data_IF_630231857856
#
_entry.id   IF_630231857856
#
_cell.length_a   1.000
_cell.length_b   1.000
_cell.length_c   1.000
_cell.angle_alpha   90.00
_cell.angle_beta   90.00
_cell.angle_gamma   90.00
#
_symmetry.space_group_name_H-M   'P 1'
#
loop_
_entity.id
_entity.type
_entity.pdbx_description
1 polymer ?
#
# COMPACT_ATOMS: atom_id res chain seq x y z
N UNK A 1 -32.13 -49.93 -39.86
CA UNK A 1 -31.62 -50.28 -38.32
C UNK A 1 -29.92 -51.00 -38.66
N UNK A 2 -29.44 -50.39 -37.76
CA UNK A 2 -29.21 -49.07 -37.07
C UNK A 2 -27.81 -48.38 -37.24
N UNK A 3 -27.59 -47.22 -36.11
CA UNK A 3 -26.50 -46.90 -35.43
C UNK A 3 -25.37 -45.76 -36.70
N UNK A 4 -25.95 -44.69 -36.68
CA UNK A 4 -24.93 -43.14 -36.84
C UNK A 4 -24.91 -42.55 -35.45
N UNK A 5 -24.47 -42.93 -34.42
CA UNK A 5 -23.84 -41.83 -33.08
C UNK A 5 -23.15 -43.11 -32.58
N UNK A 6 -21.65 -42.14 -32.88
CA UNK A 6 -21.39 -41.35 -31.94
C UNK A 6 -20.06 -40.07 -33.15
N UNK A 7 -20.40 -38.78 -33.55
CA UNK A 7 -19.61 -37.60 -34.05
C UNK A 7 -20.15 -36.08 -32.99
N UNK A 8 -20.87 -35.72 -32.76
CA UNK A 8 -21.39 -34.89 -32.48
C UNK A 8 -21.01 -34.76 -30.91
N UNK A 9 -20.29 -35.37 -30.19
CA UNK A 9 -19.64 -35.03 -29.03
C UNK A 9 -18.19 -34.66 -28.88
N UNK A 10 -17.13 -34.78 -29.62
CA UNK A 10 -16.37 -34.25 -29.82
C UNK A 10 -15.59 -32.96 -30.37
N UNK A 11 -17.11 -32.09 -31.07
CA UNK A 11 -16.30 -30.85 -31.26
C UNK A 11 -17.01 -29.49 -30.07
N UNK A 12 -17.64 -30.21 -29.00
CA UNK A 12 -18.65 -28.92 -28.13
C UNK A 12 -16.97 -28.19 -27.03
N UNK A 13 -16.19 -29.22 -26.91
CA UNK A 13 -14.89 -29.19 -26.10
C UNK A 13 -13.43 -28.16 -26.41
N UNK A 14 -13.97 -27.62 -26.71
CA UNK A 14 -12.85 -26.41 -27.23
C UNK A 14 -12.99 -25.04 -27.92
N UNK A 15 -14.29 -24.84 -27.03
CA UNK A 15 -14.35 -23.32 -26.95
C UNK A 15 -14.41 -23.01 -25.43
N UNK A 16 -13.74 -23.60 -24.76
CA UNK A 16 -14.03 -23.25 -23.05
C UNK A 16 -12.32 -22.23 -23.22
N UNK A 17 -13.25 -20.61 -23.29
CA UNK A 17 -12.58 -19.49 -23.53
C UNK A 17 -10.97 -19.50 -22.32
N UNK A 18 -10.04 -19.35 -23.07
CA UNK A 18 -8.96 -19.87 -21.96
C UNK A 18 -8.46 -18.38 -21.72
N UNK A 19 -8.50 -17.90 -20.49
CA UNK A 19 -8.23 -16.42 -20.07
C UNK A 19 -6.20 -16.85 -20.39
N UNK A 20 -6.26 -15.92 -20.76
CA UNK A 20 -4.60 -15.37 -20.89
C UNK A 20 -3.99 -15.15 -19.76
N UNK A 21 -3.20 -16.21 -18.82
CA UNK A 21 -2.74 -15.84 -18.06
C UNK A 21 -2.25 -14.72 -18.70
N UNK A 22 -1.97 -13.37 -17.99
CA UNK A 22 -0.78 -12.25 -18.59
C UNK A 22 -0.39 -11.47 -17.32
N UNK A 23 0.92 -10.98 -17.50
CA UNK A 23 1.37 -10.57 -16.37
C UNK A 23 1.23 -8.87 -16.54
N UNK A 24 0.98 -8.32 -15.00
CA UNK A 24 0.00 -7.33 -14.62
C UNK A 24 1.60 -6.69 -14.15
N UNK A 25 1.40 -5.07 -14.33
CA UNK A 25 2.38 -4.57 -13.74
C UNK A 25 2.46 -3.21 -13.53
N UNK A 26 2.58 -2.81 -12.00
CA UNK A 26 1.98 -1.86 -11.34
C UNK A 26 2.78 -0.88 -11.01
N UNK A 27 3.19 0.12 -11.54
CA UNK A 27 4.11 1.79 -10.71
C UNK A 27 3.66 1.75 -9.25
N UNK A 28 4.10 1.08 -8.14
CA UNK A 28 3.69 1.50 -6.58
C UNK A 28 4.80 2.49 -6.33
N UNK A 29 4.52 3.91 -6.16
CA UNK A 29 5.04 4.87 -5.29
C UNK A 29 4.79 4.48 -4.13
N UNK A 30 6.22 3.96 -3.49
CA UNK A 30 6.39 4.21 -1.73
C UNK A 30 6.96 5.39 -1.02
N UNK A 31 5.99 6.17 -0.22
CA UNK A 31 6.79 7.38 0.26
C UNK A 31 7.93 7.11 1.36
N UNK A 32 8.46 8.17 1.58
CA UNK A 32 9.75 7.86 2.77
C UNK A 32 9.32 8.03 3.83
N UNK A 33 8.09 8.38 4.34
CA UNK A 33 6.81 8.06 5.73
C UNK A 33 6.73 6.90 5.72
N UNK A 34 6.18 6.02 4.49
CA UNK A 34 5.96 4.69 4.77
C UNK A 34 6.84 4.02 5.07
N UNK A 35 8.08 4.17 4.42
CA UNK A 35 9.54 3.05 5.35
C UNK A 35 9.78 3.55 6.47
N UNK A 36 10.07 4.66 6.88
CA UNK A 36 10.26 5.23 8.13
C UNK A 36 9.15 4.59 9.33
N UNK A 37 8.06 4.03 8.99
CA UNK A 37 7.13 3.45 9.81
C UNK A 37 7.88 1.94 9.67
N UNK A 38 7.75 1.35 8.78
CA UNK A 38 8.53 0.36 8.81
C UNK A 38 9.72 -0.14 9.12
N UNK A 39 10.44 0.88 9.55
CA UNK A 39 12.07 1.17 10.23
C UNK A 39 11.65 1.45 11.48
N UNK A 40 10.66 2.01 12.09
CA UNK A 40 10.28 2.14 13.33
C UNK A 40 9.56 1.06 14.14
N UNK A 41 8.82 0.13 13.64
CA UNK A 41 8.41 -0.85 14.05
C UNK A 41 9.16 -2.02 14.03
N UNK A 42 10.22 -1.82 13.07
CA UNK A 42 11.30 -3.34 13.38
C UNK A 42 12.33 -3.24 13.60
N UNK A 43 12.95 -1.68 13.96
CA UNK A 43 14.35 -1.44 14.93
C UNK A 43 14.41 -0.68 15.70
N UNK A 44 13.28 0.26 15.79
CA UNK A 44 13.05 1.32 16.60
C UNK A 44 12.31 1.25 18.10
N UNK A 45 12.01 -0.51 18.76
CA UNK A 45 11.31 -0.57 19.43
C UNK A 45 11.52 -0.33 20.88
N UNK A 46 12.58 0.35 21.32
CA UNK A 46 13.33 1.02 22.47
C UNK A 46 11.82 2.25 23.25
N UNK A 47 12.36 2.25 24.18
CA UNK A 47 11.32 3.22 24.99
C UNK A 47 12.01 4.76 24.44
N UNK A 48 10.87 5.74 24.03
CA UNK A 48 10.87 6.56 23.10
C UNK A 48 11.09 6.73 21.47
N UNK A 49 10.85 5.43 21.24
CA UNK A 49 11.30 5.14 19.96
C UNK A 49 12.46 5.03 19.23
N UNK A 50 13.74 4.29 20.35
CA UNK A 50 15.21 4.45 20.23
C UNK A 50 14.92 2.94 19.50
N UNK A 51 16.79 2.57 19.47
CA UNK A 51 17.15 1.33 18.46
C UNK A 51 18.34 2.07 19.52
N UNK A 52 18.40 0.41 20.07
CA UNK A 52 20.09 0.25 20.87
C UNK A 52 20.67 -0.72 19.72
N UNK A 53 21.62 -0.34 18.82
CA UNK A 53 22.08 -0.92 17.86
C UNK A 53 22.95 -2.23 18.42
N UNK A 54 23.43 -1.62 19.40
CA UNK A 54 25.06 -2.13 20.36
C UNK A 54 25.25 -2.16 21.49
N UNK A 55 25.45 -2.87 22.52
CA UNK A 55 25.86 -2.70 23.70
C UNK A 55 26.74 -3.83 23.96
N UNK A 56 28.45 -3.45 24.69
CA UNK A 56 28.83 -4.41 25.16
C UNK A 56 28.62 -5.11 26.85
N UNK A 57 29.25 -6.40 26.71
CA UNK A 57 29.26 -7.41 27.57
C UNK A 57 29.32 -6.64 28.77
N UNK A 58 30.25 -5.72 28.75
CA UNK A 58 31.01 -5.06 30.26
C UNK A 58 30.34 -3.74 30.36
N UNK A 59 28.66 -3.30 30.12
CA UNK A 59 28.22 -2.17 29.30
C UNK A 59 28.83 -0.47 30.04
N UNK A 60 30.29 -0.95 29.12
CA UNK A 60 31.20 0.42 29.03
C UNK A 60 30.63 1.13 27.66
N UNK A 61 30.36 0.95 26.97
CA UNK A 61 30.18 0.69 25.86
C UNK A 61 28.47 0.85 24.73
N UNK A 62 28.36 1.31 24.20
CA UNK A 62 26.80 1.30 23.35
C UNK A 62 26.57 2.08 21.95
N UNK A 63 25.48 1.88 21.28
CA UNK A 63 25.28 2.80 20.37
C UNK A 63 23.69 2.85 20.53
N UNK A 64 22.87 3.61 20.81
CA UNK A 64 22.05 4.26 20.68
C UNK A 64 21.57 5.14 19.56
N UNK A 65 20.22 4.71 18.51
CA UNK A 65 19.92 5.91 17.00
C UNK A 65 18.43 6.37 17.74
N UNK A 66 17.89 7.42 17.30
CA UNK A 66 16.44 7.52 17.43
C UNK A 66 16.32 8.61 16.55
N UNK A 67 14.44 9.41 16.60
CA UNK A 67 14.36 10.32 15.18
C UNK A 67 14.90 9.97 13.84
N UNK A 68 14.98 8.73 13.42
CA UNK A 68 14.97 8.36 12.07
C UNK A 68 14.41 9.65 11.14
N UNK A 69 15.21 9.97 10.38
CA UNK A 69 14.41 11.01 8.60
C UNK A 69 15.09 10.28 7.48
N UNK A 70 14.01 10.17 7.08
CA UNK A 70 14.71 9.43 5.83
C UNK A 70 14.28 9.91 4.46
N UNK A 71 14.88 10.35 3.62
CA UNK A 71 14.88 11.28 2.30
C UNK A 71 15.55 10.60 1.13
N UNK A 72 14.82 11.13 -0.17
CA UNK A 72 15.49 10.93 -1.29
C UNK A 72 16.74 11.65 -1.92
N UNK A 73 18.13 10.98 -2.17
CA UNK A 73 19.07 11.70 -2.64
C UNK A 73 19.98 10.53 -3.47
N UNK A 74 20.03 11.12 -4.82
CA UNK A 74 20.95 10.68 -5.85
C UNK A 74 20.65 8.99 -6.23
N UNK A 75 19.43 8.58 -6.47
CA UNK A 75 19.19 7.24 -6.82
C UNK A 75 19.44 6.73 -4.98
N UNK A 76 19.21 6.94 -4.19
CA UNK A 76 19.36 6.51 -2.60
C UNK A 76 18.51 6.85 -1.86
N UNK A 77 18.26 5.89 -0.68
CA UNK A 77 17.47 6.33 0.62
C UNK A 77 18.82 6.73 1.72
N UNK A 78 18.58 7.96 2.06
CA UNK A 78 19.32 8.90 2.87
C UNK A 78 18.11 8.19 4.33
N UNK A 79 19.18 8.05 5.75
CA UNK A 79 18.68 7.87 6.47
C UNK A 79 19.55 8.49 7.51
N UNK A 80 19.34 10.22 8.34
CA UNK A 80 19.74 10.35 9.20
C UNK A 80 19.25 10.33 10.66
N UNK A 81 20.10 9.69 11.51
CA UNK A 81 19.60 9.51 12.88
C UNK A 81 20.35 10.15 14.17
N UNK A 82 19.39 10.74 15.03
CA UNK A 82 19.90 10.94 16.28
C UNK A 82 20.98 9.86 16.83
N UNK A 83 22.21 10.05 16.89
CA UNK A 83 23.16 8.98 17.29
C UNK A 83 23.66 9.75 19.32
N UNK A 84 23.50 8.61 19.82
CA UNK A 84 24.13 8.63 21.11
C UNK A 84 25.01 7.51 21.47
N UNK A 85 26.06 7.88 21.53
CA UNK A 85 27.24 6.71 20.96
C UNK A 85 28.29 6.51 22.52
N UNK A 86 28.66 5.93 23.55
CA UNK A 86 29.86 5.54 23.81
C UNK A 86 30.62 4.51 23.67
N UNK A 87 31.84 4.63 23.94
CA UNK A 87 33.15 3.58 23.76
C UNK A 87 33.95 3.51 24.83
N UNK A 88 34.34 2.75 25.95
CA UNK A 88 35.04 2.72 27.02
C UNK A 88 35.52 1.38 27.13
N UNK A 89 36.73 1.35 28.25
CA UNK A 89 36.56 0.02 28.33
C UNK A 89 37.11 -0.40 30.33
N UNK A 90 36.53 -1.35 30.21
CA UNK A 90 36.47 -1.55 32.37
C UNK A 90 37.65 -1.38 32.67
N UNK A 91 38.24 -0.42 33.69
CA UNK A 91 39.37 -0.60 34.21
C UNK A 91 39.43 -0.80 35.58
N UNK A 92 40.28 -1.57 36.27
CA UNK A 92 39.84 -1.06 37.69
C UNK A 92 38.28 -1.69 38.42
N UNK A 93 37.67 -2.24 37.64
CA UNK A 93 35.99 -2.31 38.30
C UNK A 93 35.23 -1.07 37.52
N UNK A 94 35.73 -0.16 37.19
CA UNK A 94 35.44 1.28 36.37
C UNK A 94 34.98 1.24 35.24
N UNK A 95 34.36 1.87 34.54
CA UNK A 95 34.77 2.23 32.59
C UNK A 95 35.16 3.56 32.71
N UNK A 96 36.38 3.35 31.87
CA UNK A 96 36.55 4.63 31.49
C UNK A 96 36.19 5.15 29.93
N UNK A 97 35.43 6.04 29.53
CA UNK A 97 35.29 6.50 28.44
C UNK A 97 36.46 6.88 27.49
N UNK A 98 36.35 6.57 26.46
CA UNK A 98 37.73 6.56 25.15
C UNK A 98 36.79 7.69 24.22
N UNK A 99 36.00 7.25 23.85
CA UNK A 99 35.03 8.26 23.01
C UNK A 99 33.70 8.31 23.28
N UNK A 100 32.91 9.26 23.33
CA UNK A 100 31.64 9.64 23.38
C UNK A 100 31.18 10.60 22.23
N UNK A 101 30.22 10.50 21.78
CA UNK A 101 29.36 11.01 20.30
C UNK A 101 28.13 11.20 20.86
N UNK A 102 27.75 12.35 20.30
CA UNK A 102 25.99 12.90 20.23
C UNK A 102 26.59 13.93 19.05
N UNK A 103 25.35 13.36 18.10
CA UNK A 103 25.48 13.85 16.82
C UNK A 103 24.66 13.74 15.86
N UNK A 104 24.43 13.22 14.55
CA UNK A 104 23.85 12.85 13.22
C UNK A 104 24.75 11.40 12.91
N UNK A 105 24.12 10.30 12.97
CA UNK A 105 24.75 8.95 12.13
C UNK A 105 23.69 9.33 10.59
N UNK A 106 24.39 9.78 9.49
CA UNK A 106 24.09 9.62 8.25
C UNK A 106 24.19 8.08 7.56
N UNK A 107 23.33 7.08 6.90
CA UNK A 107 23.73 6.34 6.14
C UNK A 107 23.23 6.61 4.72
N UNK A 108 23.71 5.84 4.23
CA UNK A 108 23.06 5.80 2.29
C UNK A 108 22.61 4.36 1.79
N UNK A 109 21.67 4.00 1.47
CA UNK A 109 21.46 2.96 1.00
C UNK A 109 20.49 2.81 -0.48
N UNK A 110 21.11 1.79 -0.72
CA UNK A 110 20.52 1.48 -2.49
C UNK A 110 19.74 0.40 -2.08
N UNK A 111 18.59 0.90 -2.55
CA UNK A 111 17.15 -0.31 -2.63
C UNK A 111 17.86 -1.45 -3.53
N UNK A 112 17.46 -2.56 -3.14
CA UNK A 112 17.85 -3.28 -4.14
C UNK A 112 16.89 -4.86 -3.84
N UNK A 113 16.56 -5.56 -4.65
CA UNK A 113 15.47 -6.65 -5.04
C UNK A 113 16.89 -7.71 -5.03
N UNK A 114 16.00 -8.77 -4.15
CA UNK A 114 16.65 -10.13 -4.13
C UNK A 114 16.30 -10.96 -5.38
N UNK A 115 17.08 -12.19 -5.43
CA UNK A 115 16.70 -12.77 -6.86
C UNK A 115 15.33 -13.34 -7.14
N UNK A 116 14.69 -13.46 -6.00
CA UNK A 116 13.24 -13.87 -6.21
C UNK A 116 11.83 -12.62 -6.50
N UNK A 117 12.75 -11.22 -6.11
CA UNK A 117 11.81 -10.59 -6.06
C UNK A 117 10.76 -9.95 -5.08
N UNK A 118 10.28 -10.92 -3.63
CA UNK A 118 10.00 -11.03 -3.13
C UNK A 118 10.16 -10.06 -1.94
N UNK A 119 11.50 -9.75 -1.43
CA UNK A 119 12.28 -8.70 -0.58
C UNK A 119 12.86 -8.01 -1.06
N UNK A 120 12.70 -6.42 -0.87
CA UNK A 120 13.51 -5.15 -0.95
C UNK A 120 13.82 -5.05 0.07
N UNK A 121 15.23 -4.93 0.00
CA UNK A 121 16.25 -4.72 1.00
C UNK A 121 16.90 -3.17 0.43
N UNK A 122 17.11 -3.02 1.85
CA UNK A 122 18.38 -1.53 1.80
C UNK A 122 19.97 -1.45 2.02
N UNK A 123 20.39 -2.57 1.17
CA UNK A 123 21.70 -2.17 2.04
C UNK A 123 22.83 -0.90 2.10
N UNK A 124 23.64 -1.07 3.11
CA UNK A 124 24.18 0.28 3.19
C UNK A 124 25.11 0.45 2.62
N UNK A 125 25.23 1.60 1.52
CA UNK A 125 26.68 1.96 0.95
C UNK A 125 27.40 2.92 1.67
N UNK A 126 26.96 3.37 2.41
CA UNK A 126 27.83 4.78 2.68
C UNK A 126 27.46 5.03 3.99
N UNK A 127 28.40 5.08 5.23
CA UNK A 127 28.23 6.15 6.82
C UNK A 127 28.79 7.48 6.80
N UNK A 128 28.17 8.13 6.94
CA UNK A 128 28.78 9.39 7.98
C UNK A 128 28.45 9.64 8.94
N UNK A 129 29.26 10.17 9.84
CA UNK A 129 29.18 10.64 11.18
C UNK A 129 29.13 12.31 11.42
N UNK A 130 28.82 13.01 11.70
CA UNK A 130 28.29 14.05 12.27
C UNK A 130 28.54 14.37 13.83
N UNK A 131 28.83 15.79 14.53
CA UNK A 131 28.80 16.03 15.63
C UNK A 131 27.16 16.61 15.99
N UNK A 132 27.13 17.40 16.93
CA UNK A 132 25.78 18.16 16.91
C UNK A 132 25.85 19.71 15.97
N UNK A 133 27.38 20.53 15.68
CA UNK A 133 27.09 21.13 14.72
C UNK A 133 27.02 21.07 13.52
N UNK A 134 26.49 19.58 12.89
CA UNK A 134 27.08 19.46 11.53
C UNK A 134 28.34 18.87 11.05
N UNK A 135 29.45 19.03 12.01
CA UNK A 135 30.57 18.76 11.45
C UNK A 135 31.16 17.63 11.46
N UNK A 136 31.33 16.88 10.04
CA UNK A 136 31.94 15.45 9.74
C UNK A 136 33.09 14.88 11.15
N UNK A 137 32.53 13.83 11.74
CA UNK A 137 33.91 13.53 12.35
C UNK A 137 34.71 12.67 11.77
N UNK A 138 36.01 12.97 11.35
CA UNK A 138 36.62 11.65 10.73
C UNK A 138 37.71 10.96 12.02
N UNK A 139 37.22 10.14 12.76
CA UNK A 139 37.88 9.09 13.70
C UNK A 139 37.88 8.02 12.88
N UNK A 140 38.73 7.53 12.77
CA UNK A 140 39.26 5.68 12.18
C UNK A 140 38.41 5.00 13.29
N UNK A 141 38.54 4.89 14.57
CA UNK A 141 37.91 3.87 15.43
C UNK A 141 36.62 4.13 15.09
N UNK A 142 35.73 5.26 15.24
CA UNK A 142 34.57 5.45 14.68
C UNK A 142 34.12 5.10 13.81
N UNK A 143 34.46 4.95 12.16
CA UNK A 143 34.59 4.42 10.91
C UNK A 143 34.30 3.02 11.48
N UNK A 144 35.25 2.12 11.79
CA UNK A 144 35.30 0.63 11.76
C UNK A 144 34.26 0.29 12.59
N UNK A 145 34.12 0.77 13.64
CA UNK A 145 32.40 0.37 14.35
C UNK A 145 31.34 0.71 13.50
N UNK A 146 31.49 2.37 12.59
CA UNK A 146 29.78 2.11 12.03
C UNK A 146 29.96 1.17 10.58
N UNK A 147 30.86 0.78 10.50
CA UNK A 147 30.83 0.37 8.99
C UNK A 147 30.74 -1.72 10.18
N UNK A 148 31.07 -1.96 10.72
CA UNK A 148 30.98 -3.55 11.99
C UNK A 148 30.02 -3.69 12.44
N UNK A 149 29.58 -2.58 12.96
CA UNK A 149 27.72 -2.54 14.01
C UNK A 149 26.64 -2.16 13.53
N UNK A 150 27.18 -0.60 13.11
CA UNK A 150 25.61 0.14 12.48
C UNK A 150 24.98 -0.26 10.78
N UNK A 151 26.26 -0.59 10.24
CA UNK A 151 25.70 -0.85 9.02
C UNK A 151 25.42 -2.20 8.72
N UNK A 152 25.28 -3.39 9.22
CA UNK A 152 24.23 -4.33 9.63
C UNK A 152 23.17 -4.33 10.02
N UNK A 153 23.02 -3.86 11.03
CA UNK A 153 21.90 -3.45 11.84
C UNK A 153 20.80 -2.63 10.50
N UNK A 154 21.30 -1.64 9.98
CA UNK A 154 20.62 -0.66 9.41
C UNK A 154 20.56 -1.26 7.66
N UNK A 155 21.04 -1.85 7.67
CA UNK A 155 20.89 -2.71 6.59
C UNK A 155 19.70 -4.94 6.42
N UNK A 156 19.14 -4.57 8.11
CA UNK A 156 18.41 -5.19 8.13
C UNK A 156 17.18 -4.96 7.78
N UNK A 157 16.77 -3.76 7.63
CA UNK A 157 15.36 -3.37 6.90
C UNK A 157 15.07 -4.04 5.91
N UNK A 158 13.77 -5.03 6.00
CA UNK A 158 13.49 -5.42 4.53
C UNK A 158 11.99 -5.26 4.87
N UNK A 159 11.48 -5.15 3.36
CA UNK A 159 10.54 -5.22 2.97
C UNK A 159 10.12 -6.76 2.27
N UNK A 160 8.78 -7.70 3.31
CA UNK A 160 8.77 -9.40 2.07
C UNK A 160 7.38 -9.22 1.77
N UNK A 161 6.97 -9.58 0.81
CA UNK A 161 5.85 -9.39 0.22
C UNK A 161 5.58 -10.70 0.53
N UNK A 162 5.68 -11.85 0.80
CA UNK A 162 5.27 -13.03 1.64
C UNK A 162 4.57 -13.16 3.00
N UNK A 163 4.98 -12.35 3.64
CA UNK A 163 4.48 -11.89 5.08
C UNK A 163 3.26 -10.96 4.80
N UNK A 164 3.25 -10.46 3.70
CA UNK A 164 1.63 -9.73 3.56
C UNK A 164 0.72 -10.54 2.72
N UNK A 165 1.27 -11.81 1.81
CA UNK A 165 0.36 -12.14 0.94
C UNK A 165 -1.19 -12.37 1.97
N UNK A 166 -1.15 -13.25 2.76
CA UNK A 166 -2.37 -13.91 3.73
C UNK A 166 -3.21 -12.72 3.64
N UNK A 167 -2.50 -11.73 4.30
CA UNK A 167 -3.62 -10.05 5.00
C UNK A 167 -4.13 -9.95 3.39
N UNK A 168 -3.47 -9.62 2.52
CA UNK A 168 -4.35 -9.45 1.29
C UNK A 168 -4.95 -10.34 0.31
N UNK A 169 -4.97 -11.65 1.03
CA UNK A 169 -6.01 -12.52 0.46
C UNK A 169 -7.14 -12.60 1.74
N UNK A 170 -7.07 -12.31 2.26
CA UNK A 170 -7.83 -11.93 3.84
C UNK A 170 -8.60 -10.84 3.41
N UNK A 171 -8.34 -10.21 2.89
CA UNK A 171 -8.64 -8.70 2.93
C UNK A 171 -9.38 -8.66 1.41
N UNK A 172 -8.52 -8.82 0.67
CA UNK A 172 -9.45 -8.86 -0.42
C UNK A 172 -10.30 -10.29 -0.86
N UNK A 173 -10.97 -11.28 -0.27
CA UNK A 173 -11.15 -12.10 -0.56
C UNK A 173 -12.88 -12.17 -0.56
N UNK A 174 -12.94 -11.67 0.46
CA UNK A 174 -15.06 -11.21 1.42
C UNK A 174 -15.26 -10.25 -0.24
N UNK A 175 -14.91 -9.78 -0.99
CA UNK A 175 -15.51 -9.32 -2.05
C UNK A 175 -15.29 -9.48 -3.62
N UNK A 176 -14.78 -10.69 -3.63
CA UNK A 176 -14.00 -11.70 -4.69
C UNK A 176 -15.43 -12.57 -5.00
N UNK A 177 -15.60 -12.63 -6.75
CA UNK A 177 -16.43 -13.81 -6.89
C UNK A 177 -15.83 -15.07 -6.50
N UNK A 178 -17.28 -16.12 -5.55
CA UNK A 178 -16.04 -17.38 -5.30
C UNK A 178 -15.80 -18.02 -6.49
N UNK A 179 -16.03 -18.16 -7.73
CA UNK A 179 -15.09 -18.62 -8.90
C UNK A 179 -13.94 -17.91 -8.87
N UNK A 180 -13.59 -17.03 -8.59
CA UNK A 180 -12.60 -15.99 -8.82
C UNK A 180 -12.15 -15.83 -7.66
N UNK A 181 -12.02 -17.16 -6.22
CA UNK A 181 -11.17 -16.89 -5.35
C UNK A 181 -9.63 -17.92 -5.81
N UNK A 182 -9.94 -18.72 -6.39
CA UNK A 182 -8.72 -19.49 -6.68
C UNK A 182 -7.40 -18.98 -7.90
N UNK A 183 -7.92 -17.84 -8.69
CA UNK A 183 -7.69 -16.81 -9.19
C UNK A 183 -6.40 -15.70 -8.40
N UNK A 184 -7.35 -15.31 -7.18
CA UNK A 184 -6.85 -14.36 -6.65
C UNK A 184 -5.66 -14.72 -5.49
N UNK A 185 -6.00 -16.04 -4.77
CA UNK A 185 -4.68 -16.66 -4.04
C UNK A 185 -3.76 -17.09 -5.35
N UNK A 186 -3.78 -17.50 -6.70
CA UNK A 186 -2.90 -17.63 -7.88
C UNK A 186 -2.07 -16.17 -7.97
N UNK A 187 -3.23 -15.37 -8.28
CA UNK A 187 -2.30 -13.75 -8.53
C UNK A 187 -1.29 -13.22 -7.72
N UNK A 188 -1.97 -13.48 -5.76
CA UNK A 188 -1.50 -12.83 -4.91
C UNK A 188 -0.55 -13.77 -4.74
N UNK A 189 -0.07 -14.96 -4.83
CA UNK A 189 1.04 -16.29 -4.84
C UNK A 189 2.22 -16.07 -5.60
N UNK A 190 1.41 -15.32 -7.01
CA UNK A 190 2.68 -14.55 -8.03
C UNK A 190 3.38 -13.42 -7.64
N UNK A 191 2.71 -12.44 -6.74
CA UNK A 191 3.29 -11.10 -6.86
C UNK A 191 4.65 -11.13 -6.11
N UNK A 192 5.44 -10.57 -7.19
CA UNK A 192 6.81 -9.72 -7.14
C UNK A 192 7.32 -8.66 -7.19
N UNK A 193 8.08 -7.73 -6.81
CA UNK A 193 8.64 -7.16 -7.42
C UNK A 193 9.70 -7.17 -8.60
N UNK A 194 9.38 -6.05 -9.77
CA UNK A 194 10.05 -6.54 -10.76
C UNK A 194 11.26 -5.66 -10.84
N UNK A 195 10.93 -4.39 -10.17
CA UNK A 195 12.34 -3.10 -10.25
C UNK A 195 11.93 -1.98 -9.28
N UNK A 196 13.08 -1.64 -8.41
CA UNK A 196 12.99 -0.73 -7.82
C UNK A 196 13.89 1.00 -8.14
N UNK A 197 13.17 1.48 -7.83
CA UNK A 197 14.24 3.14 -8.08
C UNK A 197 13.69 4.23 -6.94
N UNK A 198 14.88 4.72 -6.26
CA UNK A 198 14.68 5.40 -5.23
C UNK A 198 14.63 6.97 -6.27
N UNK A 199 14.18 7.89 -6.10
CA UNK A 199 14.01 9.37 -6.43
C UNK A 199 13.81 10.37 -5.68
N UNK A 200 13.75 11.86 -5.70
CA UNK A 200 13.66 12.52 -4.25
C UNK A 200 12.57 12.54 -3.44
N UNK A 201 11.35 11.91 -4.02
CA UNK A 201 10.02 12.24 -3.29
C UNK A 201 9.52 10.79 -2.70
N UNK A 202 9.93 9.83 -3.33
CA UNK A 202 9.34 8.04 -3.05
C UNK A 202 10.92 7.33 -3.82
N UNK A 203 10.25 6.21 -3.24
CA UNK A 203 10.65 5.18 -3.96
C UNK A 203 9.73 4.06 -4.95
N UNK A 204 9.69 4.22 -6.40
CA UNK A 204 9.41 3.75 -7.12
C UNK A 204 9.40 2.10 -7.27
N UNK A 205 8.13 1.16 -6.98
CA UNK A 205 8.80 -0.11 -6.79
C UNK A 205 7.44 -0.58 -8.24
N UNK A 206 8.11 -1.28 -9.42
CA UNK A 206 7.07 -2.35 -9.96
C UNK A 206 6.34 -3.49 -9.35
N UNK A 207 5.11 -3.55 -8.95
CA UNK A 207 4.87 -4.66 -8.52
C UNK A 207 4.60 -5.55 -9.49
N UNK A 208 4.51 -7.02 -9.80
CA UNK A 208 4.27 -7.83 -10.72
C UNK A 208 3.19 -8.82 -10.37
N UNK A 209 2.32 -9.07 -11.32
CA UNK A 209 1.40 -10.43 -10.87
C UNK A 209 1.18 -11.06 -11.90
N UNK A 210 0.76 -12.02 -11.67
CA UNK A 210 0.27 -12.93 -13.07
C UNK A 210 -1.39 -13.21 -12.87
N UNK A 211 -2.46 -12.86 -13.73
CA UNK A 211 -3.45 -13.05 -14.02
C UNK A 211 -4.30 -13.46 -14.82
N UNK A 212 -5.34 -14.06 -14.87
CA UNK A 212 -5.81 -14.45 -15.91
C UNK A 212 -6.53 -12.95 -16.32
N UNK A 213 -6.69 -12.37 -17.15
CA UNK A 213 -7.16 -11.81 -17.88
C UNK A 213 -8.41 -11.67 -18.56
N UNK A 214 -9.53 -12.34 -17.87
CA UNK A 214 -10.89 -12.06 -18.52
C UNK A 214 -11.35 -10.61 -19.72
N UNK A 215 -11.66 -11.44 -20.65
CA UNK A 215 -12.10 -9.94 -21.27
C UNK A 215 -12.92 -9.53 -19.93
N UNK A 216 -13.40 -7.74 -20.16
CA UNK A 216 -14.41 -7.11 -19.34
C UNK A 216 -15.93 -7.74 -20.00
N UNK A 217 -16.35 -7.88 -18.87
CA UNK A 217 -17.65 -8.77 -19.21
C UNK A 217 -18.44 -7.33 -19.42
N UNK A 218 -19.05 -7.48 -20.58
CA UNK A 218 -19.60 -6.36 -20.92
C UNK A 218 -21.43 -6.98 -21.37
N UNK A 219 -21.36 -7.90 -20.55
CA UNK A 219 -22.97 -8.53 -20.86
C UNK A 219 -23.54 -7.63 -20.12
N UNK A 220 -24.72 -6.89 -20.61
CA UNK A 220 -25.49 -6.34 -19.60
C UNK A 220 -25.70 -6.95 -18.58
N UNK A 221 -25.75 -6.79 -16.85
CA UNK A 221 -25.95 -6.51 -15.79
C UNK A 221 -27.42 -6.50 -15.83
N UNK A 222 -28.31 -7.00 -15.36
CA UNK A 222 -29.66 -6.23 -15.07
C UNK A 222 -29.98 -5.46 -14.08
N UNK A 223 -30.56 -4.23 -14.28
CA UNK A 223 -30.70 -3.51 -12.84
C UNK A 223 -31.32 -4.56 -11.89
N UNK A 224 -31.11 -3.34 -10.74
CA UNK A 224 -32.08 -4.04 -9.61
C UNK A 224 -33.53 -4.35 -9.46
N UNK A 225 -34.07 -5.02 -8.91
CA UNK A 225 -35.55 -4.82 -8.90
C UNK A 225 -35.49 -4.21 -7.47
N UNK A 226 -37.24 -3.71 -7.65
CA UNK A 226 -37.36 -2.47 -6.89
C UNK A 226 -36.86 -3.31 -4.59
N UNK A 227 -36.95 -4.61 -4.91
CA UNK A 227 -37.14 -5.11 -3.03
C UNK A 227 -35.48 -5.30 -3.03
N UNK A 228 -34.65 -5.51 -4.32
CA UNK A 228 -33.11 -5.67 -3.84
C UNK A 228 -32.61 -3.89 -3.85
N UNK A 229 -33.34 -3.19 -4.47
CA UNK A 229 -33.18 -1.19 -4.20
C UNK A 229 -33.33 -1.07 -3.40
N UNK A 230 -34.37 -1.56 -2.29
CA UNK A 230 -34.44 -1.01 -0.87
C UNK A 230 -33.60 -1.71 0.08
N UNK A 231 -32.98 -2.98 0.07
CA UNK A 231 -32.01 -3.13 0.59
C UNK A 231 -30.98 -2.36 0.67
N UNK A 232 -30.75 -2.42 -0.77
CA UNK A 232 -29.34 -1.55 -1.28
C UNK A 232 -29.38 -0.10 -0.42
N UNK A 233 -30.46 0.62 -0.45
CA UNK A 233 -30.85 2.00 -0.05
C UNK A 233 -30.51 2.09 1.44
N UNK A 234 -30.94 1.17 2.36
CA UNK A 234 -30.44 1.14 3.95
C UNK A 234 -29.00 0.73 3.93
N UNK A 235 -28.58 -0.23 2.79
CA UNK A 235 -27.08 -0.20 3.69
C UNK A 235 -26.41 1.16 3.54
N UNK A 236 -26.10 1.59 2.38
CA UNK A 236 -26.30 3.04 1.93
C UNK A 236 -26.29 3.83 2.18
N UNK A 237 -27.76 4.47 3.12
CA UNK A 237 -27.62 5.38 3.99
C UNK A 237 -26.99 5.33 5.18
N UNK A 238 -26.61 3.76 5.38
CA UNK A 238 -25.67 3.44 6.91
C UNK A 238 -24.34 3.81 6.48
N UNK A 239 -24.13 3.30 5.97
CA UNK A 239 -22.83 3.83 4.98
C UNK A 239 -22.25 5.54 5.15
N UNK A 240 -22.92 6.09 3.79
CA UNK A 240 -23.25 7.67 3.91
C UNK A 240 -23.21 8.18 5.30
N UNK A 241 -23.90 7.98 6.57
CA UNK A 241 -24.02 8.42 7.61
C UNK A 241 -22.65 8.26 8.26
N UNK A 242 -22.21 7.20 8.28
CA UNK A 242 -20.75 7.20 8.74
C UNK A 242 -20.09 7.53 8.17
N UNK A 243 -19.73 7.58 6.63
CA UNK A 243 -18.80 8.76 6.10
C UNK A 243 -18.85 9.71 6.40
N UNK A 244 -20.13 10.70 5.96
CA UNK A 244 -20.69 11.97 6.78
C UNK A 244 -19.72 12.11 8.21
N UNK A 245 -20.23 11.58 9.09
CA UNK A 245 -19.48 11.81 10.31
C UNK A 245 -18.08 11.56 10.17
N UNK A 246 -17.46 10.45 9.64
CA UNK A 246 -15.77 10.16 9.48
C UNK A 246 -15.35 11.34 9.10
N UNK A 247 -16.07 12.48 8.49
CA UNK A 247 -15.57 13.52 7.06
C UNK A 247 -15.73 14.43 8.53
N UNK A 248 -16.62 14.90 9.36
CA UNK A 248 -16.91 15.61 10.24
C UNK A 248 -15.76 15.66 11.40
N UNK A 249 -15.66 14.38 11.81
CA UNK A 249 -14.36 13.95 12.37
C UNK A 249 -12.54 14.44 12.25
N UNK A 250 -12.60 14.38 10.98
CA UNK A 250 -11.06 14.72 10.39
C UNK A 250 -10.87 15.92 10.98
N UNK A 251 -9.29 16.42 11.91
CA UNK A 251 -8.88 17.73 11.97
C UNK A 251 -8.34 18.79 10.93
N UNK A 252 -9.67 18.77 10.03
CA UNK A 252 -8.84 19.72 8.95
C UNK A 252 -8.72 21.26 9.57
N UNK A 253 -7.59 21.93 9.42
CA UNK A 253 -6.96 23.13 9.68
C UNK A 253 -6.77 24.21 8.43
N UNK A 254 -7.59 25.76 8.36
CA UNK A 254 -6.87 26.61 7.57
C UNK A 254 -7.82 26.23 6.25
N UNK A 255 -7.37 26.78 4.96
CA UNK A 255 -8.38 26.33 3.95
C UNK A 255 -8.98 24.96 3.35
N UNK A 256 -8.58 24.24 4.37
CA UNK A 256 -8.99 22.93 4.56
C UNK A 256 -10.57 22.47 5.14
N UNK A 257 -10.51 23.14 6.16
CA UNK A 257 -11.80 23.37 6.83
C UNK A 257 -12.95 23.32 6.08
N UNK A 258 -13.18 24.28 4.80
CA UNK A 258 -13.68 24.70 3.61
C UNK A 258 -13.86 24.18 2.67
N UNK A 259 -13.05 22.72 2.64
CA UNK A 259 -12.90 21.69 1.75
C UNK A 259 -14.04 20.59 1.92
N UNK A 260 -14.24 20.63 3.83
CA UNK A 260 -14.89 19.83 4.19
C UNK A 260 -16.45 19.59 3.27
N UNK A 261 -17.03 20.54 3.16
CA UNK A 261 -18.28 21.05 1.91
C UNK A 261 -18.22 20.34 0.44
N UNK A 262 -16.82 20.03 0.20
CA UNK A 262 -16.53 19.71 -0.91
C UNK A 262 -16.80 18.14 -0.68
N UNK A 263 -15.98 17.46 0.35
CA UNK A 263 -16.22 16.11 1.12
C UNK A 263 -17.44 15.43 0.64
N UNK A 264 -18.55 16.24 1.53
CA UNK A 264 -19.98 16.20 1.37
C UNK A 264 -20.46 16.04 0.64
N UNK A 265 -20.49 17.35 -0.68
CA UNK A 265 -20.82 17.02 -1.89
C UNK A 265 -20.20 16.06 -2.90
N UNK A 266 -19.18 15.68 -2.62
CA UNK A 266 -18.84 14.27 -3.73
C UNK A 266 -19.43 12.92 -3.23
N UNK A 267 -19.78 13.23 -1.88
CA UNK A 267 -20.34 11.99 -1.06
C UNK A 267 -22.20 11.32 -1.63
N UNK A 268 -22.26 13.18 -1.99
CA UNK A 268 -23.97 13.48 -2.16
C UNK A 268 -24.00 13.20 -4.01
N UNK A 269 -22.77 13.21 -4.33
CA UNK A 269 -22.76 12.86 -5.74
C UNK A 269 -22.56 11.13 -6.13
N UNK A 270 -21.47 11.13 -5.15
CA UNK A 270 -22.04 9.49 -4.96
C UNK A 270 -23.02 8.57 -5.25
N UNK A 271 -24.14 9.15 -4.16
CA UNK A 271 -25.30 8.36 -3.88
C UNK A 271 -25.85 8.67 -5.07
N UNK A 272 -26.10 9.48 -5.52
CA UNK A 272 -26.89 9.89 -6.92
C UNK A 272 -26.62 9.07 -8.44
N UNK A 273 -25.02 8.38 -8.66
CA UNK A 273 -24.05 8.28 -9.38
C UNK A 273 -24.46 6.37 -9.30
N UNK A 274 -24.16 6.16 -8.18
CA UNK A 274 -24.65 4.56 -7.53
C UNK A 274 -25.86 4.20 -7.65
N UNK A 275 -27.30 4.97 -7.35
CA UNK A 275 -28.70 4.79 -7.62
C UNK A 275 -28.84 4.75 -9.17
N UNK A 276 -28.54 5.53 -9.71
CA UNK A 276 -28.18 5.79 -11.31
C UNK A 276 -27.87 4.28 -11.79
N UNK A 277 -26.61 3.81 -11.16
CA UNK A 277 -25.57 2.54 -12.07
C UNK A 277 -26.62 1.49 -11.80
N UNK A 278 -27.78 1.47 -10.65
CA UNK A 278 -28.17 0.29 -9.95
C UNK A 278 -29.58 0.03 -10.32
N UNK A 279 -30.29 1.28 -11.12
CA UNK A 279 -31.61 1.13 -11.23
C UNK A 279 -31.85 1.34 -12.53
N UNK A 280 -31.14 1.64 -13.29
CA UNK A 280 -31.14 2.34 -15.35
C UNK A 280 -30.08 1.53 -15.57
N UNK A 281 -30.60 1.10 -16.97
CA UNK A 281 -29.60 0.88 -18.18
C UNK A 281 -29.19 2.08 -18.71
N UNK A 282 -28.03 1.91 -19.08
CA UNK A 282 -27.29 2.78 -19.49
C UNK A 282 -26.35 2.37 -21.28
N UNK A 283 -26.11 3.33 -21.90
CA UNK A 283 -25.23 3.35 -23.22
C UNK A 283 -24.29 3.20 -22.65
N UNK A 284 -23.20 2.10 -23.49
CA UNK A 284 -22.01 1.35 -23.92
C UNK A 284 -21.35 3.45 -23.23
N UNK A 285 -20.40 3.66 -22.67
CA UNK A 285 -19.56 4.65 -22.59
C UNK A 285 -20.18 5.69 -22.18
N UNK A 286 -21.45 5.83 -21.26
CA UNK A 286 -22.04 7.01 -20.35
C UNK A 286 -22.72 6.01 -19.07
N UNK A 287 -21.62 5.40 -19.00
CA UNK A 287 -21.90 4.43 -17.25
C UNK A 287 -21.76 5.78 -16.09
N UNK A 288 -23.07 5.77 -15.32
CA UNK A 288 -22.52 6.76 -14.67
C UNK A 288 -21.68 6.73 -13.47
N UNK A 289 -21.34 5.49 -13.27
CA UNK A 289 -20.43 5.26 -12.05
C UNK A 289 -18.89 5.44 -12.21
N UNK A 290 -18.76 5.11 -13.58
CA UNK A 290 -17.38 5.83 -14.57
C UNK A 290 -17.53 7.18 -14.78
N UNK A 291 -18.40 8.06 -14.81
CA UNK A 291 -18.36 9.47 -15.12
C UNK A 291 -18.12 9.59 -13.64
N UNK A 292 -18.56 9.12 -12.91
CA UNK A 292 -18.59 10.38 -11.72
C UNK A 292 -17.13 10.10 -11.29
N UNK A 293 -16.39 8.67 -10.82
CA UNK A 293 -15.80 8.48 -10.45
C UNK A 293 -14.22 9.35 -10.78
N UNK A 294 -14.37 9.52 -12.53
CA UNK A 294 -13.15 9.97 -13.00
C UNK A 294 -13.35 11.65 -13.00
N UNK A 295 -14.77 12.50 -12.94
CA UNK A 295 -14.92 13.53 -12.21
C UNK A 295 -14.72 13.84 -11.26
N UNK A 296 -15.04 12.93 -10.69
CA UNK A 296 -14.57 13.50 -9.09
C UNK A 296 -13.23 13.30 -8.21
N UNK A 297 -12.79 12.89 -9.18
CA UNK A 297 -10.95 12.60 -8.65
C UNK A 297 -10.52 13.71 -9.00
N UNK A 298 -11.03 14.43 -10.40
CA UNK A 298 -10.17 16.11 -10.34
C UNK A 298 -10.52 16.71 -8.95
N UNK A 299 -11.23 16.74 -8.59
CA UNK A 299 -11.77 17.83 -7.70
C UNK A 299 -11.25 16.91 -6.00
N UNK A 300 -10.63 15.63 -5.70
CA UNK A 300 -10.23 14.92 -4.94
C UNK A 300 -9.15 15.05 -4.65
N UNK A 301 -8.30 14.70 -5.28
CA UNK A 301 -6.72 14.24 -5.79
C UNK A 301 -6.35 15.42 -4.73
N UNK A 302 -6.41 16.70 -4.97
CA UNK A 302 -5.93 17.60 -4.75
C UNK A 302 -6.20 18.16 -2.94
N UNK A 303 -7.32 17.53 -3.25
CA UNK A 303 -7.97 17.45 -1.37
C UNK A 303 -7.01 16.80 -0.77
N UNK A 304 -6.89 15.48 -1.23
CA UNK A 304 -6.52 14.10 -0.02
C UNK A 304 -4.85 14.60 -0.38
N UNK A 305 -4.34 15.27 -1.25
CA UNK A 305 -2.80 15.82 -1.41
C UNK A 305 -2.47 16.81 -0.30
N UNK A 306 -3.56 17.53 0.26
CA UNK A 306 -3.30 18.42 1.08
C UNK A 306 -3.62 18.56 2.65
N UNK A 307 -4.56 17.38 2.37
CA UNK A 307 -5.45 16.80 3.91
C UNK A 307 -3.60 16.17 4.14
N UNK A 308 -2.90 15.15 3.22
CA UNK A 308 -1.70 14.37 3.84
C UNK A 308 -0.75 14.93 4.02
N UNK A 309 -0.74 16.37 3.59
CA UNK A 309 0.16 17.22 4.41
C UNK A 309 0.22 17.51 5.76
N UNK A 310 -0.93 17.44 6.26
CA UNK A 310 -1.52 18.26 7.75
C UNK A 310 -1.42 17.09 8.23
N UNK A 311 -1.66 15.44 7.77
CA UNK A 311 -2.01 14.77 8.77
C UNK A 311 -0.70 13.63 9.12
N UNK A 312 -0.10 13.53 10.40
CA UNK A 312 1.09 13.16 10.92
C UNK A 312 1.12 11.55 10.34
N UNK A 313 2.66 11.06 11.31
CA UNK A 313 2.79 9.39 10.87
C UNK A 313 1.79 8.70 9.65
N UNK A 314 1.12 7.45 9.70
CA UNK A 314 0.71 6.85 9.05
C UNK A 314 -0.76 6.83 8.64
N UNK A 315 -1.15 8.13 8.92
CA UNK A 315 -2.42 8.67 7.91
C UNK A 315 -2.32 9.31 6.91
N UNK A 316 -1.62 10.50 6.98
CA UNK A 316 -0.96 11.29 6.29
C UNK A 316 -0.31 10.46 4.76
N UNK A 317 0.17 9.22 5.12
CA UNK A 317 0.33 8.45 4.26
C UNK A 317 -0.36 7.49 3.19
N UNK A 318 -1.25 7.18 4.21
CA UNK A 318 -2.55 6.18 3.81
C UNK A 318 -3.01 6.96 2.34
N UNK A 319 -3.44 8.27 2.98
CA UNK A 319 -3.81 9.18 1.61
C UNK A 319 -2.95 9.11 0.46
N UNK A 320 -1.64 9.67 0.33
CA UNK A 320 -0.84 9.88 -0.37
C UNK A 320 -0.68 8.68 -1.27
N UNK A 321 -0.68 7.04 -0.70
CA UNK A 321 -0.83 5.82 -1.18
C UNK A 321 -1.95 5.47 -2.14
N UNK A 322 -3.34 5.85 -1.92
CA UNK A 322 -4.40 6.20 -2.25
C UNK A 322 -4.62 6.70 -3.60
N UNK A 323 -3.94 8.11 -3.63
CA UNK A 323 -3.86 9.13 -4.33
C UNK A 323 -2.95 8.19 -5.51
N UNK A 324 -1.39 8.35 -4.89
CA UNK A 324 -0.71 7.09 -6.14
C UNK A 324 -1.19 6.16 -6.77
N UNK A 325 -2.12 5.22 -6.28
CA UNK A 325 -2.61 4.09 -6.82
C UNK A 325 -4.12 4.96 -7.46
N UNK A 326 -4.89 5.88 -7.43
CA UNK A 326 -5.75 6.26 -8.01
C UNK A 326 -5.31 7.09 -9.18
N UNK A 327 -4.41 7.86 -9.30
CA UNK A 327 -3.84 8.57 -10.64
C UNK A 327 -3.61 7.80 -11.80
N UNK A 328 -3.99 6.25 -11.63
CA UNK A 328 -3.81 5.29 -12.29
C UNK A 328 -5.02 4.39 -11.99
N UNK A 329 -5.77 5.39 -12.61
CA UNK A 329 -7.73 4.71 -12.63
C UNK A 329 -7.06 3.21 -13.78
N UNK A 330 -7.15 3.47 -14.22
CA UNK A 330 -7.38 2.50 -15.43
C UNK A 330 -6.07 1.66 -15.47
N UNK A 331 -5.25 1.50 -14.45
CA UNK A 331 -4.19 0.68 -14.11
C UNK A 331 -5.19 -0.49 -12.76
N UNK A 332 -5.99 0.91 -12.21
CA UNK A 332 -6.73 0.14 -10.86
C UNK A 332 -7.70 -0.98 -11.94
N UNK A 333 -8.69 -0.51 -13.01
CA UNK A 333 -8.85 -1.55 -13.43
C UNK A 333 -8.49 -2.88 -14.16
N UNK A 334 -7.37 -2.55 -14.35
CA UNK A 334 -7.29 -3.81 -15.34
C UNK A 334 -6.26 -4.28 -14.04
N UNK A 335 -6.18 -4.07 -12.42
CA UNK A 335 -6.03 -4.97 -11.46
C UNK A 335 -7.40 -5.65 -10.84
N UNK A 336 -8.41 -4.56 -10.78
CA UNK A 336 -9.66 -5.63 -10.50
C UNK A 336 -9.95 -6.06 -11.55
N UNK A 337 -10.22 -5.96 -13.04
CA UNK A 337 -11.12 -6.71 -13.14
C UNK A 337 -10.99 -8.16 -13.69
N UNK A 338 -9.21 -9.04 -13.66
CA UNK A 338 -9.66 -10.44 -13.53
C UNK A 338 -9.79 -11.05 -12.23
N UNK A 339 -10.07 -10.22 -10.99
CA UNK A 339 -11.16 -10.67 -10.44
C UNK A 339 -12.30 -10.49 -10.16
N UNK A 340 -13.38 -10.27 -11.30
CA UNK A 340 -14.63 -9.55 -11.21
C UNK A 340 -14.97 -8.29 -10.55
N UNK A 341 -13.37 -7.44 -9.75
CA UNK A 341 -13.94 -6.42 -9.70
C UNK A 341 -14.05 -4.57 -10.78
N UNK A 342 -15.13 -4.89 -10.93
CA UNK A 342 -15.46 -3.52 -12.64
C UNK A 342 -15.79 -2.34 -11.60
N UNK A 343 -14.57 -1.24 -12.31
CA UNK A 343 -15.47 -0.11 -12.04
C UNK A 343 -16.67 0.53 -12.89
N UNK A 344 -17.88 -0.08 -12.51
CA UNK A 344 -18.78 0.63 -13.28
C UNK A 344 -20.00 -0.04 -12.88
N UNK A 345 -21.13 -0.09 -13.48
CA UNK A 345 -22.73 0.44 -12.86
C UNK A 345 -22.77 -1.29 -12.93
N UNK A 346 -22.40 -2.32 -14.08
CA UNK A 346 -22.09 -3.51 -14.16
C UNK A 346 -21.71 -4.35 -12.90
N UNK A 347 -20.48 -3.77 -12.36
CA UNK A 347 -19.81 -4.27 -11.12
C UNK A 347 -20.43 -3.95 -9.73
N UNK A 348 -21.13 -3.01 -10.19
CA UNK A 348 -21.77 -2.18 -8.71
C UNK A 348 -22.94 -3.12 -8.67
N UNK A 349 -23.72 -3.58 -9.69
CA UNK A 349 -25.16 -4.54 -9.68
C UNK A 349 -24.62 -6.02 -9.35
N UNK A 350 -23.37 -6.57 -9.26
CA UNK A 350 -22.43 -7.79 -9.11
C UNK A 350 -22.16 -7.39 -7.22
N UNK A 351 -21.84 -6.68 -7.17
CA UNK A 351 -21.28 -6.35 -5.96
C UNK A 351 -22.63 -6.27 -4.78
N UNK A 352 -23.52 -5.43 -5.18
CA UNK A 352 -24.83 -5.01 -4.60
C UNK A 352 -25.85 -6.71 -4.06
N UNK A 353 -25.69 -7.31 -5.24
CA UNK A 353 -26.39 -8.64 -5.03
C UNK A 353 -25.75 -9.38 -4.09
N UNK A 354 -23.97 -9.82 -3.89
CA UNK A 354 -23.10 -10.35 -3.12
C UNK A 354 -23.41 -9.96 -1.88
N UNK A 355 -23.58 -8.61 -1.84
CA UNK A 355 -23.63 -8.19 -0.25
C UNK A 355 -24.89 -8.53 0.47
N UNK A 356 -26.04 -8.63 -0.58
CA UNK A 356 -27.52 -8.58 0.07
C UNK A 356 -27.57 -10.07 0.20
N UNK A 357 -26.96 -10.86 -0.64
CA UNK A 357 -26.48 -12.34 -0.32
C UNK A 357 -26.28 -13.13 0.63
N UNK A 358 -24.87 -12.14 1.35
CA UNK A 358 -24.46 -12.37 2.50
C UNK A 358 -25.04 -11.89 4.06
N UNK A 359 -25.92 -11.02 3.59
CA UNK A 359 -26.33 -10.44 4.91
C UNK A 359 -27.48 -11.24 5.11
N UNK A 360 -28.20 -12.06 3.70
CA UNK A 360 -29.46 -12.89 4.08
C UNK A 360 -29.13 -14.08 4.71
N UNK A 361 -27.92 -14.48 4.38
CA UNK A 361 -27.08 -15.74 4.89
C UNK A 361 -26.53 -16.12 6.45
N UNK A 362 -26.32 -14.78 6.70
CA UNK A 362 -26.02 -14.72 8.23
C UNK A 362 -27.23 -14.66 9.47
N UNK A 363 -28.36 -14.30 8.66
CA UNK A 363 -29.63 -14.04 9.35
C UNK A 363 -30.50 -15.59 10.03
N UNK A 364 -29.87 -17.04 9.02
CA UNK A 364 -30.62 -17.97 9.10
C UNK A 364 -29.66 -18.88 9.89
#
# INVERSE_FOLDING_TARGET
>A
MPQIRPLLIAIGLLLSGTGLAREINVPVPMDYRLIRNVLLNQLFTGPGQTARLWQDGKQCSFLDLSNPQIAGVNGQVKIDNNVHAQFGAKMAGKCMTLVKWSGILETLQKPTLDKTGNVLSFPVTSTNAFDGNGQKLDINQLQDLLQQVVAPRLADLKIDLNESRGDIVKTLLPYVPAEDSEQLHDSVNSLRFNSVKADSNAIVLNLGFVANVKPADNAPVAALNADELQQWQTVWQNWQASLDKGIDQIPLTGDLADNRDTLHTVLQKAGRAFEQGLSSDHEDGNDPVRVFISESWDELAPLLREVSKQLPGAEGLRYLTLIAATDLMYELESIGSPFGLEISANGLRKIARSYISHRTGQNG
#
